data_IF_204784017004
#
_entry.id   IF_204784017004
#
_cell.length_a   1.000
_cell.length_b   1.000
_cell.length_c   1.000
_cell.angle_alpha   90.00
_cell.angle_beta   90.00
_cell.angle_gamma   90.00
#
_symmetry.space_group_name_H-M   'P 1'
#
loop_
_entity.id
_entity.type
_entity.pdbx_description
1 polymer ?
#
# COMPACT_ATOMS: atom_id res chain seq x y z
N UNK A 1 10.28 -33.38 -0.14
CA UNK A 1 11.20 -32.43 -0.74
C UNK A 1 10.65 -32.46 -1.90
N UNK A 2 10.36 -31.21 -1.99
CA UNK A 2 9.98 -30.25 -3.75
C UNK A 2 9.34 -28.81 -3.08
N UNK A 3 10.66 -27.95 -2.54
CA UNK A 3 11.47 -26.86 -3.54
C UNK A 3 10.27 -26.12 -4.23
N UNK A 4 9.94 -24.64 -3.42
CA UNK A 4 9.33 -24.00 -4.29
C UNK A 4 9.69 -22.94 -3.23
N UNK A 5 11.32 -22.83 -3.92
CA UNK A 5 12.11 -21.82 -3.62
C UNK A 5 11.63 -20.34 -4.03
N UNK A 6 11.24 -19.49 -2.91
CA UNK A 6 11.26 -18.06 -3.00
C UNK A 6 12.45 -17.81 -4.15
N UNK A 7 11.80 -17.58 -5.56
CA UNK A 7 12.97 -16.84 -6.21
C UNK A 7 13.08 -15.25 -5.87
N UNK A 8 14.02 -15.06 -4.86
CA UNK A 8 14.32 -13.54 -4.41
C UNK A 8 15.11 -13.10 -5.12
N UNK A 9 14.69 -12.57 -6.96
CA UNK A 9 15.87 -12.48 -7.71
C UNK A 9 15.10 -11.62 -8.72
N UNK A 10 15.32 -9.50 -7.73
CA UNK A 10 14.86 -8.47 -8.22
C UNK A 10 14.36 -7.51 -7.20
N UNK A 11 14.05 -8.22 -6.22
CA UNK A 11 13.33 -6.98 -5.22
C UNK A 11 11.60 -6.71 -5.26
N UNK A 12 11.09 -7.86 -5.94
CA UNK A 12 9.56 -8.02 -6.45
C UNK A 12 9.09 -8.82 -5.87
N UNK A 13 8.27 -8.46 -4.72
CA UNK A 13 7.35 -9.94 -4.02
C UNK A 13 6.44 -10.04 -5.09
N UNK A 14 6.37 -10.71 -6.34
CA UNK A 14 4.91 -11.22 -6.64
C UNK A 14 4.26 -11.92 -5.29
N UNK A 15 3.25 -11.32 -4.80
CA UNK A 15 2.36 -12.52 -4.00
C UNK A 15 1.49 -12.51 -4.96
N UNK A 16 1.03 -13.97 -5.21
CA UNK A 16 0.08 -14.53 -5.61
C UNK A 16 -1.33 -14.12 -4.56
N UNK A 17 -2.05 -13.32 -4.73
CA UNK A 17 -2.81 -13.30 -3.63
C UNK A 17 -4.13 -13.63 -4.75
N UNK A 18 -4.63 -14.75 -4.08
CA UNK A 18 -5.72 -15.94 -4.80
C UNK A 18 -6.62 -14.44 -5.69
N UNK A 19 -6.57 -14.22 -7.36
CA UNK A 19 -6.97 -14.17 -8.43
C UNK A 19 -8.51 -13.84 -8.54
N UNK A 20 -9.31 -13.15 -8.40
CA UNK A 20 -10.94 -12.94 -9.16
C UNK A 20 -10.36 -12.37 -9.88
N UNK A 21 -11.54 -13.11 -11.10
CA UNK A 21 -11.51 -13.05 -12.29
C UNK A 21 -11.59 -11.11 -12.14
N UNK A 22 -10.45 -10.74 -13.01
CA UNK A 22 -10.77 -9.42 -12.89
C UNK A 22 -9.96 -8.86 -11.69
N UNK A 23 -8.89 -9.49 -11.32
CA UNK A 23 -8.30 -8.85 -10.02
C UNK A 23 -7.13 -8.53 -10.92
N UNK A 24 -5.98 -6.97 -10.46
CA UNK A 24 -5.76 -6.53 -11.25
C UNK A 24 -3.62 -7.05 -10.14
N UNK A 25 -2.95 -7.61 -10.34
CA UNK A 25 -2.13 -7.95 -9.86
C UNK A 25 -1.11 -6.45 -9.58
N UNK A 26 -1.45 -6.29 -8.39
CA UNK A 26 -0.93 -4.65 -7.70
C UNK A 26 0.89 -4.95 -7.29
N UNK A 27 1.61 -4.60 -7.68
CA UNK A 27 3.41 -4.63 -7.74
C UNK A 27 3.47 -4.01 -6.19
N UNK A 28 4.10 -4.57 -5.41
CA UNK A 28 5.18 -3.89 -4.07
C UNK A 28 6.04 -4.13 -4.10
N UNK A 29 7.02 -2.73 -4.15
CA UNK A 29 8.28 -2.91 -4.29
C UNK A 29 8.93 -2.98 -3.06
N UNK A 30 10.29 -3.24 -2.81
CA UNK A 30 11.16 -3.64 -1.69
C UNK A 30 11.32 -2.16 -2.02
N UNK A 31 11.75 -1.38 -0.87
CA UNK A 31 12.65 0.00 -0.59
C UNK A 31 13.97 -0.74 0.61
N UNK A 32 14.85 -0.49 -0.55
CA UNK A 32 16.65 -1.02 0.63
C UNK A 32 17.00 -0.01 1.08
N UNK A 33 16.25 1.29 1.09
CA UNK A 33 16.65 2.66 1.38
C UNK A 33 16.15 2.90 2.32
N UNK A 34 14.93 2.94 2.72
CA UNK A 34 13.96 3.60 4.28
C UNK A 34 13.43 2.11 4.55
N UNK A 35 14.18 1.20 5.31
CA UNK A 35 13.41 -0.09 5.76
C UNK A 35 12.21 0.21 6.62
N UNK A 36 11.68 1.66 7.13
CA UNK A 36 10.99 1.65 7.80
C UNK A 36 9.20 1.94 7.17
N UNK A 37 10.08 2.53 6.16
CA UNK A 37 8.42 2.81 4.93
C UNK A 37 8.28 1.71 3.92
N UNK A 38 9.27 0.78 3.95
CA UNK A 38 9.03 -0.39 2.98
C UNK A 38 8.04 -1.46 3.51
N UNK A 39 7.07 -2.00 2.70
CA UNK A 39 5.98 -2.62 3.07
C UNK A 39 6.25 -4.38 2.91
N UNK A 40 6.95 -4.77 1.72
CA UNK A 40 8.06 -5.90 1.50
C UNK A 40 8.82 -6.50 3.21
N UNK A 41 9.38 -5.59 3.36
CA UNK A 41 10.06 -5.50 4.75
C UNK A 41 9.09 -6.23 5.73
N UNK A 42 8.38 -5.11 6.27
CA UNK A 42 7.38 -5.47 7.05
C UNK A 42 6.31 -6.58 7.21
N UNK A 43 6.43 -6.87 5.98
CA UNK A 43 5.44 -8.31 5.68
C UNK A 43 6.04 -9.22 5.88
N UNK A 44 7.74 -9.52 5.68
CA UNK A 44 8.41 -10.22 5.93
C UNK A 44 8.78 -10.48 7.03
N UNK A 45 9.18 -9.34 7.73
CA UNK A 45 9.44 -9.26 9.18
C UNK A 45 7.64 -9.84 10.30
N UNK A 46 7.02 -9.82 9.56
CA UNK A 46 5.41 -10.13 10.30
C UNK A 46 5.54 -12.11 10.07
N UNK A 47 5.97 -12.27 8.52
CA UNK A 47 6.21 -13.38 8.08
C UNK A 47 6.72 -14.24 9.38
N UNK A 48 8.07 -13.85 9.30
CA UNK A 48 9.33 -14.60 10.66
C UNK A 48 8.40 -14.64 11.69
N UNK A 49 7.91 -13.64 12.14
CA UNK A 49 7.82 -13.65 13.78
C UNK A 49 6.53 -14.32 14.00
N UNK A 50 5.50 -13.95 13.48
CA UNK A 50 3.99 -14.39 13.61
C UNK A 50 3.64 -15.71 12.85
N UNK A 51 4.43 -16.35 11.70
CA UNK A 51 4.04 -16.92 10.70
C UNK A 51 2.69 -16.31 9.62
N UNK A 52 2.37 -16.64 8.88
CA UNK A 52 1.17 -16.81 7.81
C UNK A 52 0.48 -18.33 7.49
N UNK A 53 -0.43 -17.98 7.98
CA UNK A 53 -1.29 -19.51 7.27
C UNK A 53 -1.50 -19.24 5.84
N UNK A 54 -2.14 -20.56 5.09
CA UNK A 54 -2.02 -20.68 3.52
C UNK A 54 -3.97 -20.15 3.36
N UNK A 55 -4.29 -19.80 4.45
CA UNK A 55 -5.81 -18.74 4.02
C UNK A 55 -5.74 -17.32 4.14
N UNK A 56 -4.58 -16.89 5.42
CA UNK A 56 -5.27 -15.07 5.56
C UNK A 56 -3.47 -14.89 5.96
N UNK A 57 -3.19 -14.08 5.86
CA UNK A 57 -2.09 -12.74 6.11
C UNK A 57 -2.40 -12.73 7.17
N UNK A 58 -3.45 -12.18 8.03
CA UNK A 58 -3.73 -11.65 9.70
C UNK A 58 -4.68 -12.53 9.92
N UNK A 59 -4.25 -12.91 10.90
CA UNK A 59 -5.65 -14.39 11.85
C UNK A 59 -6.09 -13.59 12.21
N UNK A 60 -7.69 -14.50 12.44
CA UNK A 60 -9.37 -13.56 13.06
C UNK A 60 -10.04 -13.08 12.33
N UNK A 61 -11.25 -12.28 12.58
CA UNK A 61 -11.98 -11.77 11.99
C UNK A 61 -12.02 -10.39 12.18
N UNK A 62 -13.16 -9.68 11.64
CA UNK A 62 -12.80 -8.34 11.44
C UNK A 62 -11.82 -7.54 11.44
N UNK A 63 -11.18 -7.66 10.39
CA UNK A 63 -9.86 -7.29 10.47
C UNK A 63 -9.82 -5.66 9.95
N UNK A 64 -10.93 -4.77 9.61
CA UNK A 64 -11.40 -3.71 9.33
C UNK A 64 -11.16 -2.88 10.86
N UNK A 65 -12.32 -3.38 11.31
CA UNK A 65 -12.81 -2.96 13.03
C UNK A 65 -11.50 -2.63 13.53
N UNK A 66 -10.70 -4.31 13.89
CA UNK A 66 -9.45 -4.11 14.29
C UNK A 66 -7.91 -3.15 14.19
N UNK A 67 -7.90 -3.02 12.50
CA UNK A 67 -7.21 -1.53 12.30
C UNK A 67 -7.26 -0.53 12.69
N UNK A 68 -8.82 -0.25 12.47
CA UNK A 68 -9.22 1.07 12.95
C UNK A 68 -9.08 1.12 14.41
N UNK A 69 -9.19 -0.11 15.54
CA UNK A 69 -8.93 0.09 16.88
C UNK A 69 -7.97 0.29 16.98
N UNK A 70 -6.69 0.05 16.36
CA UNK A 70 -5.60 -0.05 16.61
C UNK A 70 -5.10 1.31 15.98
N UNK A 71 -5.54 1.72 14.81
CA UNK A 71 -4.81 2.84 14.35
C UNK A 71 -5.15 4.30 15.24
N UNK A 72 -6.42 4.30 15.74
CA UNK A 72 -7.02 5.29 16.63
C UNK A 72 -6.26 5.31 18.06
N UNK A 73 -6.18 4.01 18.65
CA UNK A 73 -5.26 4.12 19.44
C UNK A 73 -3.20 4.72 19.71
N UNK A 74 -2.81 4.29 18.19
CA UNK A 74 -1.78 4.69 18.11
C UNK A 74 -1.47 6.31 18.01
N UNK A 75 -2.95 6.69 17.35
CA UNK A 75 -2.58 8.30 16.81
C UNK A 75 -2.95 8.71 18.02
N UNK A 76 -3.29 8.22 19.52
CA UNK A 76 -3.22 9.27 20.65
C UNK A 76 -2.19 8.99 21.73
N UNK A 77 -1.60 8.24 21.17
CA UNK A 77 -0.15 8.14 21.92
C UNK A 77 1.00 9.12 21.60
N UNK A 78 1.22 9.67 23.04
CA UNK A 78 2.16 11.16 23.21
C UNK A 78 2.69 11.46 21.97
N UNK A 79 3.83 10.66 21.92
CA UNK A 79 5.00 10.62 21.06
C UNK A 79 4.28 11.31 19.34
N UNK A 80 2.90 10.43 18.78
CA UNK A 80 2.12 10.74 18.25
C UNK A 80 1.22 12.33 18.09
N UNK A 81 0.97 12.70 18.77
CA UNK A 81 0.41 13.76 19.44
C UNK A 81 0.91 14.88 18.87
N UNK A 82 2.08 14.69 19.57
CA UNK A 82 3.42 15.84 19.22
C UNK A 82 3.75 16.30 18.00
N UNK A 83 3.85 14.91 17.34
CA UNK A 83 3.88 14.67 15.92
C UNK A 83 2.59 15.55 14.88
N UNK A 84 1.56 15.27 15.04
CA UNK A 84 0.61 15.53 15.02
C UNK A 84 0.10 17.07 14.85
N UNK A 85 0.60 17.51 15.94
CA UNK A 85 0.75 19.20 16.49
C UNK A 85 1.66 19.88 15.48
N UNK A 86 3.15 19.16 15.55
CA UNK A 86 3.71 19.79 14.51
C UNK A 86 3.32 20.19 13.06
N UNK A 87 2.68 19.62 12.72
CA UNK A 87 2.12 19.38 11.12
C UNK A 87 0.76 19.93 10.78
N UNK A 88 0.15 20.94 12.30
CA UNK A 88 -1.32 21.18 12.38
C UNK A 88 -2.02 20.23 12.32
N UNK A 89 -2.19 19.18 12.60
CA UNK A 89 -3.35 17.72 12.65
C UNK A 89 -3.67 17.73 14.34
N UNK A 90 -4.90 17.22 14.23
CA UNK A 90 -5.55 16.53 15.63
C UNK A 90 -5.53 14.99 15.04
N UNK A 91 -5.58 14.02 15.87
CA UNK A 91 -5.54 12.57 15.50
C UNK A 91 -6.77 12.71 15.32
N UNK A 92 -8.43 13.19 15.22
CA UNK A 92 -9.07 12.95 14.61
C UNK A 92 -9.22 13.12 13.13
N UNK A 93 -8.51 13.22 12.60
CA UNK A 93 -7.84 13.82 11.45
C UNK A 93 -7.48 12.91 10.53
N UNK A 94 -6.94 11.61 11.26
CA UNK A 94 -6.04 10.49 10.60
C UNK A 94 -7.50 9.35 10.64
N UNK A 95 -7.70 8.65 9.99
CA UNK A 95 -9.02 7.82 9.73
C UNK A 95 -7.99 6.52 8.93
N UNK A 96 -8.92 5.39 8.82
CA UNK A 96 -8.59 3.89 8.29
C UNK A 96 -8.66 4.48 6.29
N UNK A 97 -9.09 5.53 5.99
CA UNK A 97 -9.11 5.52 4.33
C UNK A 97 -8.20 6.78 4.27
N UNK A 98 -7.25 7.48 5.57
CA UNK A 98 -6.12 8.57 5.04
C UNK A 98 -5.23 8.21 4.90
N UNK A 99 -4.54 6.99 4.64
CA UNK A 99 -3.07 6.42 4.26
C UNK A 99 -3.81 6.22 3.15
N UNK A 100 -4.53 5.76 2.70
CA UNK A 100 -4.73 5.22 0.87
C UNK A 100 -5.40 6.92 0.36
N UNK A 101 -5.75 7.91 0.69
CA UNK A 101 -5.80 9.04 0.36
C UNK A 101 -4.74 9.81 0.26
N UNK A 102 -4.22 9.82 1.31
CA UNK A 102 -2.87 10.91 1.08
C UNK A 102 -1.55 10.17 0.24
N UNK A 103 -1.47 8.66 0.09
CA UNK A 103 -0.59 8.14 -0.30
C UNK A 103 -0.92 8.48 -2.47
N UNK A 104 -2.11 8.98 -2.48
CA UNK A 104 -3.03 9.06 -3.86
C UNK A 104 -2.39 10.81 -3.77
N UNK A 105 -2.65 11.45 -3.08
CA UNK A 105 -2.22 13.18 -2.64
C UNK A 105 -0.71 13.24 -3.17
N UNK A 106 0.16 12.26 -2.48
CA UNK A 106 1.36 12.29 -2.49
C UNK A 106 2.00 12.08 -3.84
N UNK A 107 1.68 11.12 -5.01
CA UNK A 107 1.96 10.62 -5.90
C UNK A 107 1.66 11.69 -6.95
N UNK A 108 0.43 12.14 -6.80
CA UNK A 108 -0.12 13.52 -7.41
C UNK A 108 0.97 14.25 -7.60
N UNK A 109 1.28 14.47 -6.29
CA UNK A 109 2.65 15.79 -5.71
C UNK A 109 3.78 15.71 -6.38
N UNK A 110 3.92 14.56 -6.46
CA UNK A 110 5.93 14.22 -7.52
C UNK A 110 5.31 15.11 -8.57
N UNK A 111 7.10 15.68 -8.82
CA UNK A 111 7.43 16.48 -10.02
C UNK A 111 7.47 16.22 -11.57
N UNK A 112 7.24 17.11 -12.31
CA UNK A 112 6.91 16.58 -13.71
C UNK A 112 7.30 15.34 -14.54
N UNK A 113 6.17 14.74 -14.77
CA UNK A 113 6.39 13.22 -15.62
C UNK A 113 6.01 12.46 -14.17
N UNK A 114 5.07 12.41 -13.32
CA UNK A 114 4.19 11.84 -12.65
C UNK A 114 3.30 10.74 -13.13
N UNK A 115 2.24 9.45 -12.58
CA UNK A 115 1.63 8.65 -13.06
C UNK A 115 0.61 9.49 -13.58
N UNK A 116 0.13 8.77 -14.79
CA UNK A 116 -1.65 9.49 -15.31
C UNK A 116 -2.53 9.27 -13.90
N UNK A 117 -3.41 10.80 -13.39
CA UNK A 117 -4.63 10.39 -12.63
C UNK A 117 -5.16 9.12 -12.39
N UNK A 118 -5.43 8.40 -14.21
CA UNK A 118 -5.77 7.44 -14.29
C UNK A 118 -5.44 5.98 -13.60
N UNK A 119 -3.69 5.77 -13.65
CA UNK A 119 -3.17 4.95 -13.20
C UNK A 119 -3.08 5.23 -11.14
N UNK A 120 -3.54 6.42 -10.86
CA UNK A 120 -3.42 6.75 -9.49
C UNK A 120 -4.95 6.10 -8.66
N UNK A 121 -6.00 6.83 -9.77
CA UNK A 121 -7.49 6.31 -9.06
C UNK A 121 -7.74 4.86 -9.32
N UNK A 122 -7.09 3.64 -10.41
CA UNK A 122 -6.87 2.89 -10.79
C UNK A 122 -6.12 1.83 -9.43
N UNK A 123 -5.02 2.22 -9.21
CA UNK A 123 -3.89 1.22 -8.10
C UNK A 123 -4.92 1.87 -6.49
N UNK A 124 -5.52 3.01 -6.52
CA UNK A 124 -6.32 3.40 -5.46
C UNK A 124 -7.43 2.47 -5.25
N UNK A 125 -8.38 1.90 -6.21
CA UNK A 125 -9.30 1.17 -6.47
C UNK A 125 -10.55 2.28 -6.43
N UNK A 126 -10.54 3.48 -7.25
CA UNK A 126 -11.67 5.05 -7.13
C UNK A 126 -11.94 4.37 -9.00
N UNK A 127 -13.29 4.78 -8.48
CA UNK A 127 -14.00 4.85 -10.34
C UNK A 127 -13.64 6.36 -10.28
N UNK A 128 -13.48 6.11 -11.85
CA UNK A 128 -12.66 7.31 -12.95
C UNK A 128 -14.24 7.87 -12.84
N UNK A 129 -14.23 8.71 -13.22
CA UNK A 129 -15.47 9.97 -13.71
C UNK A 129 -15.92 9.79 -14.84
N UNK A 130 -17.35 9.29 -14.98
CA UNK A 130 -18.33 9.79 -16.57
C UNK A 130 -17.49 8.33 -17.23
N UNK A 131 -17.43 8.18 -18.71
CA UNK A 131 -16.62 7.75 -19.41
C UNK A 131 -15.54 7.37 -19.65
N UNK A 132 -14.33 7.50 -18.48
CA UNK A 132 -13.40 7.43 -18.35
C UNK A 132 -13.75 6.28 -18.21
N UNK A 133 -14.06 5.66 -17.16
CA UNK A 133 -14.61 4.22 -16.18
C UNK A 133 -14.54 3.00 -17.10
N UNK A 134 -14.86 3.42 -18.66
CA UNK A 134 -15.85 2.39 -19.74
C UNK A 134 -14.00 2.30 -20.39
N UNK A 135 -13.49 2.96 -20.67
CA UNK A 135 -12.37 3.27 -21.55
C UNK A 135 -10.87 3.20 -21.10
N UNK A 136 -10.47 3.74 -19.99
CA UNK A 136 -9.38 3.69 -19.55
C UNK A 136 -9.26 2.75 -18.33
N UNK A 137 -8.41 1.63 -18.85
CA UNK A 137 -7.99 -0.11 -18.48
C UNK A 137 -7.05 0.09 -17.66
N UNK A 138 -6.72 -0.70 -16.66
CA UNK A 138 -5.28 -1.01 -15.70
C UNK A 138 -4.37 -1.28 -16.69
N UNK A 139 -3.34 -0.18 -16.74
CA UNK A 139 -2.20 -0.59 -17.55
C UNK A 139 -0.84 -0.33 -16.65
N UNK A 140 0.11 -1.52 -17.01
CA UNK A 140 1.12 -1.86 -16.16
C UNK A 140 2.75 -0.85 -15.95
N UNK A 141 2.33 -0.16 -17.01
CA UNK A 141 3.98 0.44 -16.53
C UNK A 141 3.35 1.82 -15.51
N UNK A 142 1.93 2.34 -15.67
CA UNK A 142 1.56 2.75 -14.44
C UNK A 142 1.58 2.67 -13.33
N UNK A 143 1.05 1.63 -13.20
CA UNK A 143 1.16 0.77 -11.75
C UNK A 143 2.65 0.75 -11.07
N UNK A 144 3.26 0.45 -12.14
CA UNK A 144 5.07 0.32 -11.80
C UNK A 144 5.32 1.58 -10.94
N UNK A 145 5.31 2.74 -12.39
CA UNK A 145 5.31 4.09 -11.53
C UNK A 145 4.81 4.31 -9.93
N UNK A 146 3.53 4.12 -9.75
CA UNK A 146 2.67 4.62 -8.46
C UNK A 146 3.40 3.92 -7.60
N UNK A 147 3.39 3.10 -7.85
CA UNK A 147 4.48 1.97 -7.03
C UNK A 147 5.34 2.01 -6.41
N UNK A 148 6.14 2.70 -7.20
CA UNK A 148 7.41 2.79 -7.23
C UNK A 148 7.50 4.52 -5.88
N UNK A 149 6.36 5.44 -6.25
CA UNK A 149 6.81 6.61 -5.49
C UNK A 149 5.73 6.15 -4.52
N UNK A 150 4.83 5.22 -4.27
CA UNK A 150 4.07 5.10 -2.93
C UNK A 150 5.21 4.23 -1.82
N UNK A 151 5.92 3.69 -2.35
CA UNK A 151 7.17 2.79 -1.54
C UNK A 151 8.62 3.94 -1.02
N UNK A 152 8.29 5.49 -1.37
CA UNK A 152 9.85 6.33 -2.09
C UNK A 152 10.43 6.00 -2.58
N UNK A 153 10.30 5.42 -3.71
CA UNK A 153 11.19 4.88 -4.90
C UNK A 153 11.54 5.79 -5.97
N UNK A 154 12.33 6.43 -6.35
CA UNK A 154 12.50 6.83 -7.67
C UNK A 154 12.34 6.23 -8.96
N UNK A 155 11.83 6.95 -9.83
CA UNK A 155 11.48 6.57 -11.74
C UNK A 155 12.67 5.69 -11.99
#
# INVERSE_FOLDING_TARGET
MRSSLFHLYRGYIHVPCIARPGAVLVVFHANPFVPEICPVLTLAMYAAVLGIDDSKIFPGGNQYDRFSKILKRVMQEDEMKVLLENEGLVPSDIGTHSARKGSATFVCSCLNGGPSAAAICIRAGWKLPGVQDTYIRYESAGDRIVGRYVTGLPF
#
